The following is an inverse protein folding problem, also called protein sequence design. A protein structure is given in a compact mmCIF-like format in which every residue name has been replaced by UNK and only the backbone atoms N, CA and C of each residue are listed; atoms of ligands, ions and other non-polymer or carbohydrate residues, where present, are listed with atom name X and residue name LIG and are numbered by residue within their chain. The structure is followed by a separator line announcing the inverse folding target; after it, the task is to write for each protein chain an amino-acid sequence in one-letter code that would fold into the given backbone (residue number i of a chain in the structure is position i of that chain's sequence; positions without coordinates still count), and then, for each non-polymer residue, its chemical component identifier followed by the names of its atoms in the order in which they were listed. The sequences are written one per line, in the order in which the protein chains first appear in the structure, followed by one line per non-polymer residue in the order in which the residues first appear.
data_IF_939779819404
#
_entry.id   IF_939779819404
#
_cell.length_a   1.000
_cell.length_b   1.000
_cell.length_c   1.000
_cell.angle_alpha   90.00
_cell.angle_beta   90.00
_cell.angle_gamma   90.00
#
_symmetry.space_group_name_H-M   'P 1'
#
loop_
_entity.id
_entity.type
_entity.pdbx_description
1 polymer ?
#
# COMPACT_ATOMS: atom_id res chain seq x y z
N UNK A 1 4.83 -14.05 20.85
CA UNK A 1 3.31 -13.29 20.74
C UNK A 1 3.10 -13.84 19.16
N UNK A 2 3.53 -13.37 18.22
CA UNK A 2 3.49 -13.48 16.68
C UNK A 2 2.95 -14.89 16.39
N UNK A 3 3.21 -16.15 16.42
CA UNK A 3 2.23 -16.96 16.73
C UNK A 3 0.88 -17.31 16.84
N UNK A 4 0.39 -17.23 18.43
CA UNK A 4 -0.65 -17.18 19.34
C UNK A 4 -1.43 -16.21 18.38
N UNK A 5 -1.03 -14.61 18.11
CA UNK A 5 -1.86 -13.61 17.31
C UNK A 5 -2.48 -14.17 16.10
N UNK A 6 -1.17 -14.64 15.19
CA UNK A 6 -1.62 -15.40 13.71
C UNK A 6 -2.94 -16.74 14.36
N UNK A 7 -2.83 -17.39 15.26
CA UNK A 7 -3.53 -18.30 15.40
C UNK A 7 -4.96 -17.88 15.78
N UNK A 8 -5.08 -16.77 16.81
CA UNK A 8 -6.27 -15.95 16.98
C UNK A 8 -6.84 -15.15 15.63
N UNK A 9 -6.05 -15.32 14.70
CA UNK A 9 -6.62 -14.26 13.59
C UNK A 9 -7.03 -14.81 12.46
N UNK A 10 -6.71 -16.45 12.93
CA UNK A 10 -7.14 -17.29 11.94
C UNK A 10 -8.25 -18.16 12.78
N UNK A 11 -8.48 -18.40 13.87
CA UNK A 11 -9.80 -18.34 14.68
C UNK A 11 -11.05 -17.74 13.91
N UNK A 12 -10.71 -16.29 14.07
CA UNK A 12 -11.63 -15.01 13.51
C UNK A 12 -11.82 -14.77 12.11
N UNK A 13 -11.05 -15.73 11.62
CA UNK A 13 -11.61 -15.36 10.32
C UNK A 13 -12.43 -17.01 9.40
N UNK A 14 -13.61 -16.49 9.33
CA UNK A 14 -14.58 -17.38 8.74
C UNK A 14 -14.74 -18.12 7.89
N UNK A 15 -13.91 -17.66 6.66
CA UNK A 15 -13.50 -18.69 5.82
C UNK A 15 -12.56 -19.75 6.37
N UNK A 16 -11.74 -19.43 6.88
CA UNK A 16 -10.34 -20.75 7.47
C UNK A 16 -11.33 -21.29 8.55
N UNK A 17 -12.04 -20.88 9.66
CA UNK A 17 -12.83 -21.52 10.89
C UNK A 17 -13.75 -22.27 10.20
N UNK A 18 -14.65 -22.17 9.38
CA UNK A 18 -15.78 -23.07 8.92
C UNK A 18 -15.18 -24.29 7.99
N UNK A 19 -14.12 -23.31 7.29
CA UNK A 19 -13.68 -24.64 6.32
C UNK A 19 -12.70 -25.88 7.04
N UNK A 20 -11.95 -25.46 8.16
CA UNK A 20 -11.45 -26.22 8.91
C UNK A 20 -12.40 -27.29 9.82
N UNK A 21 -13.20 -27.00 10.48
CA UNK A 21 -14.25 -27.61 10.96
C UNK A 21 -15.13 -28.42 10.37
N UNK A 22 -15.43 -28.23 9.26
CA UNK A 22 -16.18 -28.90 7.90
C UNK A 22 -15.12 -30.60 7.76
N UNK A 23 -13.72 -30.42 8.91
CA UNK A 23 -12.98 -31.36 8.62
C UNK A 23 -12.67 -32.01 9.99
N UNK A 24 -13.11 -33.16 9.97
CA UNK A 24 -13.11 -34.07 11.06
C UNK A 24 -11.60 -33.85 11.78
N UNK A 25 -10.72 -34.55 11.16
CA UNK A 25 -9.20 -34.85 11.36
C UNK A 25 -8.61 -33.08 11.97
N UNK A 26 -9.18 -32.36 11.25
CA UNK A 26 -8.99 -30.67 12.00
C UNK A 26 -9.56 -30.76 12.87
N UNK A 27 -10.32 -30.93 13.70
CA UNK A 27 -10.81 -31.04 14.75
C UNK A 27 -9.85 -30.12 15.82
N UNK A 28 -8.85 -31.01 16.44
CA UNK A 28 -7.39 -30.76 17.49
C UNK A 28 -7.32 -29.07 16.78
N UNK A 29 -6.98 -29.00 15.65
CA UNK A 29 -6.10 -27.91 15.23
C UNK A 29 -7.00 -27.08 15.64
N UNK A 30 -8.27 -26.86 15.28
CA UNK A 30 -9.44 -25.92 15.61
C UNK A 30 -9.58 -25.90 17.11
N UNK A 31 -9.43 -26.55 17.79
CA UNK A 31 -9.66 -26.26 19.65
C UNK A 31 -8.21 -25.40 19.62
N UNK A 32 -7.10 -25.74 18.93
CA UNK A 32 -6.14 -24.90 19.62
C UNK A 32 -5.63 -23.36 18.68
N UNK A 33 -6.68 -22.91 17.82
CA UNK A 33 -6.58 -21.82 17.39
C UNK A 33 -7.78 -21.01 18.70
N UNK A 34 -8.77 -21.61 19.07
CA UNK A 34 -9.54 -21.15 20.21
C UNK A 34 -8.85 -21.10 21.66
N UNK A 35 -7.94 -21.98 21.70
CA UNK A 35 -7.14 -21.47 22.68
C UNK A 35 -6.36 -20.42 22.59
N UNK A 36 -5.69 -19.95 21.38
CA UNK A 36 -4.71 -19.30 21.04
C UNK A 36 -5.43 -18.09 21.16
N UNK A 37 -6.96 -17.87 20.60
CA UNK A 37 -7.61 -16.51 21.06
C UNK A 37 -7.73 -16.25 22.06
N UNK A 38 -7.76 -17.52 23.23
CA UNK A 38 -8.36 -17.21 24.81
C UNK A 38 -7.00 -16.02 25.27
N UNK A 39 -5.76 -17.22 24.57
CA UNK A 39 -4.30 -16.30 25.57
C UNK A 39 -4.19 -15.07 25.06
N UNK A 40 -4.81 -14.56 23.65
CA UNK A 40 -4.35 -13.42 23.18
C UNK A 40 -5.76 -12.48 23.76
N UNK A 41 -7.14 -12.93 23.81
CA UNK A 41 -8.03 -12.02 24.68
C UNK A 41 -7.55 -11.89 26.03
N UNK A 42 -7.16 -12.53 26.67
CA UNK A 42 -6.33 -12.42 27.90
C UNK A 42 -4.68 -11.10 28.07
N UNK A 43 -4.33 -11.22 27.28
CA UNK A 43 -3.46 -10.15 26.87
C UNK A 43 -3.65 -8.67 26.29
N UNK A 44 -5.19 -8.72 25.37
CA UNK A 44 -5.47 -7.10 25.20
C UNK A 44 -6.89 -6.69 25.48
N UNK A 45 -7.42 -7.41 26.60
CA UNK A 45 -8.62 -7.12 27.02
C UNK A 45 -8.57 -7.51 29.09
N UNK A 46 -8.02 -6.31 29.82
CA UNK A 46 -7.57 -6.42 31.03
C UNK A 46 -9.13 -6.13 31.63
N UNK A 47 -10.17 -6.04 30.73
CA UNK A 47 -11.60 -6.37 32.09
C UNK A 47 -11.97 -7.54 31.74
N UNK A 48 -12.20 -8.22 33.08
CA UNK A 48 -12.37 -9.76 33.37
C UNK A 48 -14.36 -9.76 33.03
N UNK A 49 -14.80 -9.08 33.48
CA UNK A 49 -16.19 -8.99 32.44
C UNK A 49 -15.91 -8.87 31.08
N UNK A 50 -16.06 -7.96 30.40
CA UNK A 50 -15.89 -7.85 29.03
C UNK A 50 -15.07 -9.12 28.68
N UNK A 51 -14.10 -9.67 29.20
CA UNK A 51 -13.25 -11.52 28.66
C UNK A 51 -13.95 -12.13 28.74
N UNK A 52 -15.31 -12.37 29.77
CA UNK A 52 -16.21 -13.31 29.76
C UNK A 52 -17.02 -12.91 28.64
N UNK A 53 -17.51 -12.05 28.60
CA UNK A 53 -18.67 -11.86 27.57
C UNK A 53 -18.04 -12.07 25.81
N UNK A 54 -17.06 -11.61 25.74
CA UNK A 54 -15.93 -11.72 24.12
C UNK A 54 -15.86 -13.63 24.33
N UNK A 55 -16.05 -14.33 25.52
CA UNK A 55 -15.38 -15.45 25.52
C UNK A 55 -16.85 -16.40 25.42
N UNK A 56 -17.98 -16.00 25.67
CA UNK A 56 -19.33 -16.27 25.24
C UNK A 56 -19.77 -16.42 23.63
N UNK A 57 -19.42 -14.82 23.72
CA UNK A 57 -19.68 -14.11 22.21
C UNK A 57 -18.81 -15.48 20.86
N UNK A 58 -17.75 -15.95 21.48
CA UNK A 58 -17.01 -16.65 20.66
C UNK A 58 -16.96 -17.85 20.60
N UNK A 59 -18.00 -18.42 21.39
CA UNK A 59 -18.58 -19.35 21.57
C UNK A 59 -19.57 -19.62 20.63
N UNK A 60 -20.68 -18.65 20.78
CA UNK A 60 -21.89 -18.47 19.16
C UNK A 60 -21.04 -18.26 18.45
N UNK A 61 -20.04 -17.94 17.61
CA UNK A 61 -19.66 -17.52 16.72
C UNK A 61 -18.87 -18.70 16.37
N UNK A 62 -17.98 -19.61 17.24
CA UNK A 62 -17.72 -21.20 16.55
C UNK A 62 -18.80 -22.14 16.20
N UNK A 63 -19.91 -21.99 17.19
CA UNK A 63 -21.02 -22.91 16.68
C UNK A 63 -21.37 -22.82 15.25
N UNK A 64 -21.64 -20.89 15.21
CA UNK A 64 -22.02 -20.35 13.72
C UNK A 64 -23.62 -20.41 14.46
N UNK A 65 -23.89 -20.10 15.64
CA UNK A 65 -25.48 -19.85 16.39
C UNK A 65 -25.53 -18.58 16.96
N UNK A 66 -26.44 -18.40 17.73
CA UNK A 66 -27.13 -16.72 17.48
C UNK A 66 -27.67 -16.34 16.49
N UNK A 67 -28.35 -14.56 16.45
CA UNK A 67 -28.77 -13.96 15.75
C UNK A 67 -27.48 -13.55 14.86
N UNK A 68 -26.94 -13.14 15.66
CA UNK A 68 -25.18 -12.51 14.79
C UNK A 68 -24.72 -13.33 13.07
N UNK A 69 -24.93 -15.21 14.02
CA UNK A 69 -23.91 -15.95 13.03
C UNK A 69 -24.48 -16.90 12.05
N UNK A 70 -25.61 -17.03 12.58
CA UNK A 70 -27.02 -18.00 11.68
C UNK A 70 -27.10 -17.46 10.19
N UNK A 71 -27.08 -16.31 10.22
CA UNK A 71 -27.80 -15.40 9.09
C UNK A 71 -26.93 -16.21 7.72
N UNK A 72 -27.95 -16.58 7.01
CA UNK A 72 -27.82 -17.53 5.23
C UNK A 72 -27.14 -16.39 4.61
N UNK A 73 -27.03 -15.28 4.59
CA UNK A 73 -26.57 -14.45 3.77
C UNK A 73 -24.61 -13.97 4.57
N UNK A 74 -25.26 -14.37 6.02
CA UNK A 74 -23.44 -14.19 6.55
C UNK A 74 -22.65 -15.46 6.46
N UNK A 75 -23.44 -16.49 6.05
CA UNK A 75 -22.58 -17.81 5.87
C UNK A 75 -22.25 -18.27 4.69
N UNK A 76 -22.91 -17.97 3.73
CA UNK A 76 -22.61 -17.59 1.84
C UNK A 76 -21.72 -16.14 1.66
N UNK A 77 -21.23 -15.53 1.99
CA UNK A 77 -20.52 -14.43 2.62
C UNK A 77 -18.72 -14.51 3.17
N UNK A 78 -19.08 -15.57 3.88
CA UNK A 78 -17.63 -16.78 5.02
C UNK A 78 -17.02 -16.00 3.62
N UNK A 79 -16.51 -16.76 2.63
CA UNK A 79 -15.77 -17.11 1.37
C UNK A 79 -15.80 -15.79 0.36
N UNK A 80 -16.41 -15.28 0.53
CA UNK A 80 -16.70 -13.81 -0.66
C UNK A 80 -16.18 -12.40 -0.05
N UNK A 81 -16.49 -12.26 1.46
CA UNK A 81 -15.79 -11.02 1.81
C UNK A 81 -14.50 -11.53 2.66
N UNK A 82 -13.68 -10.24 2.71
CA UNK A 82 -12.16 -10.62 3.60
C UNK A 82 -12.92 -10.34 5.14
N UNK A 83 -12.16 -10.71 6.08
CA UNK A 83 -12.86 -11.23 7.26
C UNK A 83 -12.95 -9.84 8.00
N UNK A 84 -12.27 -8.65 8.07
CA UNK A 84 -12.66 -7.60 8.08
C UNK A 84 -13.86 -7.10 7.50
N UNK A 85 -14.27 -7.01 6.48
CA UNK A 85 -15.69 -6.46 5.82
C UNK A 85 -16.88 -7.93 6.49
N UNK A 86 -16.49 -9.03 6.63
CA UNK A 86 -17.41 -9.85 7.08
C UNK A 86 -17.95 -9.32 8.69
N UNK A 87 -16.95 -9.31 9.52
CA UNK A 87 -17.00 -8.78 10.43
C UNK A 87 -17.57 -7.56 10.66
N UNK A 88 -17.47 -6.43 10.07
CA UNK A 88 -18.05 -5.46 9.81
C UNK A 88 -19.68 -5.29 9.03
N UNK A 89 -20.06 -6.19 7.98
CA UNK A 89 -21.64 -6.93 8.32
C UNK A 89 -22.12 -7.87 8.73
N UNK A 90 -22.19 -8.72 9.46
CA UNK A 90 -22.46 -9.74 10.59
C UNK A 90 -22.19 -9.23 11.69
N UNK A 91 -20.80 -9.01 12.13
CA UNK A 91 -20.65 -8.73 13.89
C UNK A 91 -21.88 -8.39 14.95
N UNK A 92 -22.46 -7.17 13.94
CA UNK A 92 -22.81 -5.63 14.80
C UNK A 92 -23.43 -6.38 15.87
N UNK A 93 -24.22 -7.30 16.27
CA UNK A 93 -24.88 -7.88 17.04
C UNK A 93 -24.24 -8.55 18.15
N UNK A 94 -22.61 -8.53 18.11
CA UNK A 94 -21.61 -9.26 18.62
C UNK A 94 -20.32 -8.10 18.81
N UNK A 95 -21.02 -6.51 19.28
CA UNK A 95 -20.12 -5.79 19.39
C UNK A 95 -18.90 -5.86 20.23
N UNK A 96 -18.85 -6.62 21.12
CA UNK A 96 -17.87 -6.69 22.22
C UNK A 96 -16.70 -7.85 21.07
N UNK A 97 -16.79 -8.54 20.85
CA UNK A 97 -16.54 -9.76 19.84
C UNK A 97 -15.91 -9.03 18.49
N UNK A 98 -16.91 -8.08 17.86
CA UNK A 98 -16.77 -7.69 16.64
C UNK A 98 -15.80 -6.50 16.89
N UNK A 99 -15.15 -5.91 17.91
CA UNK A 99 -14.55 -5.11 17.88
C UNK A 99 -13.03 -5.13 18.15
N UNK A 100 -13.21 -6.76 19.11
CA UNK A 100 -11.80 -7.16 19.36
C UNK A 100 -11.08 -7.90 18.04
N UNK A 101 -12.28 -8.59 17.04
CA UNK A 101 -11.93 -9.46 16.25
C UNK A 101 -11.40 -8.41 14.61
N UNK A 102 -11.95 -7.39 14.72
CA UNK A 102 -11.56 -6.39 13.81
C UNK A 102 -10.06 -5.62 14.03
N UNK A 103 -9.51 -5.88 15.43
CA UNK A 103 -8.39 -5.58 15.90
C UNK A 103 -7.63 -6.57 16.03
N UNK A 104 -7.91 -7.37 16.09
CA UNK A 104 -6.88 -8.95 16.14
C UNK A 104 -6.72 -9.10 14.27
N UNK A 105 -7.66 -9.18 13.58
CA UNK A 105 -7.20 -9.70 11.94
C UNK A 105 -6.93 -8.35 11.27
N UNK A 106 -6.59 -7.17 11.79
CA UNK A 106 -6.36 -5.88 11.08
C UNK A 106 -4.64 -5.98 11.88
N UNK A 107 -3.83 -6.81 12.53
CA UNK A 107 -2.82 -6.78 12.84
C UNK A 107 -2.17 -7.53 12.13
N UNK A 108 -0.98 -6.86 11.44
CA UNK A 108 0.30 -7.51 11.15
C UNK A 108 0.64 -9.27 11.68
N UNK A 109 0.18 -10.05 11.20
CA UNK A 109 0.97 -10.91 12.40
C UNK A 109 2.62 -11.46 11.54
N UNK A 110 2.59 -10.92 10.39
CA UNK A 110 4.06 -11.29 10.05
C UNK A 110 5.37 -9.82 10.11
N UNK A 111 6.63 -10.44 10.53
CA UNK A 111 7.42 -9.38 10.40
C UNK A 111 7.71 -8.85 8.71
N UNK A 112 7.08 -10.26 8.10
CA UNK A 112 7.74 -10.20 6.37
C UNK A 112 7.54 -8.77 5.67
N UNK A 113 6.39 -8.14 5.95
CA UNK A 113 5.45 -7.02 5.51
C UNK A 113 6.65 -6.07 5.99
N UNK A 114 6.42 -6.12 7.22
CA UNK A 114 7.32 -4.77 8.12
C UNK A 114 8.81 -4.70 7.47
N UNK A 115 9.78 -5.94 7.17
CA UNK A 115 11.16 -6.04 6.71
C UNK A 115 10.91 -5.54 4.77
N UNK A 116 9.84 -5.81 4.04
CA UNK A 116 10.03 -5.07 2.91
C UNK A 116 9.75 -3.77 3.00
N UNK A 117 9.28 -3.12 4.07
CA UNK A 117 8.78 -2.02 4.26
C UNK A 117 10.03 -0.82 4.70
N UNK A 118 10.78 -1.67 5.37
CA UNK A 118 12.25 -1.33 6.19
C UNK A 118 13.12 -1.26 4.69
N UNK A 119 13.13 -2.16 4.06
CA UNK A 119 14.06 -2.21 2.75
C UNK A 119 13.38 -1.17 1.81
N UNK A 120 12.43 -0.92 1.60
CA UNK A 120 12.10 0.80 0.70
C UNK A 120 12.77 1.49 1.43
N UNK A 121 12.81 2.40 3.27
CA UNK A 121 13.10 2.93 3.47
C UNK A 121 14.54 2.73 3.62
N UNK A 122 15.60 2.04 3.10
CA UNK A 122 17.03 1.73 3.42
C UNK A 122 17.59 3.39 2.62
N UNK A 123 17.09 3.74 1.34
CA UNK A 123 16.76 4.64 0.39
C UNK A 123 17.48 6.17 1.97
N UNK A 124 16.67 6.28 2.68
CA UNK A 124 16.78 7.25 3.77
C UNK A 124 17.88 7.38 4.41
N UNK A 125 18.71 6.08 4.38
CA UNK A 125 20.20 5.81 5.26
C UNK A 125 20.89 5.41 3.85
N UNK A 126 21.28 5.88 3.34
CA UNK A 126 22.49 5.18 2.50
C UNK A 126 23.93 5.67 2.82
N UNK A 127 24.74 4.47 3.42
CA UNK A 127 26.12 4.61 3.56
C UNK A 127 27.23 6.09 3.11
N UNK A 128 26.24 6.09 2.14
CA UNK A 128 27.40 7.56 1.01
C UNK A 128 26.78 9.15 1.45
N UNK A 129 25.74 9.06 2.33
CA UNK A 129 24.76 10.19 2.64
C UNK A 129 23.97 9.59 3.60
N UNK A 130 24.09 11.08 4.75
CA UNK A 130 23.55 11.35 6.74
C UNK A 130 23.32 10.27 7.00
N UNK A 131 24.19 9.75 8.21
CA UNK A 131 23.95 9.33 9.43
C UNK A 131 22.95 9.71 10.21
N UNK A 132 22.08 9.89 10.05
CA UNK A 132 20.53 10.37 10.96
C UNK A 132 20.49 9.85 12.13
N UNK A 133 19.74 10.63 13.12
CA UNK A 133 19.39 10.15 14.33
C UNK A 133 18.85 8.91 13.78
N UNK A 134 18.55 7.82 14.99
CA UNK A 134 17.45 6.66 14.47
C UNK A 134 16.12 7.31 15.00
N UNK A 135 16.04 8.38 16.12
CA UNK A 135 14.69 9.10 16.19
C UNK A 135 14.10 9.83 14.72
N UNK A 136 15.21 10.32 14.41
CA UNK A 136 14.66 11.07 13.12
C UNK A 136 14.21 10.84 11.96
N UNK A 137 14.83 9.43 11.80
CA UNK A 137 14.91 8.52 10.73
C UNK A 137 13.39 7.68 11.05
N UNK A 138 13.06 7.46 12.58
CA UNK A 138 11.64 6.97 12.72
C UNK A 138 11.05 8.08 12.21
N UNK A 139 10.93 9.46 12.73
CA UNK A 139 10.01 10.48 12.12
C UNK A 139 10.03 10.60 11.15
N UNK A 140 10.42 10.40 10.38
CA UNK A 140 10.54 10.70 8.61
C UNK A 140 10.10 9.70 7.85
N UNK A 141 10.36 8.67 8.27
CA UNK A 141 9.59 6.96 8.06
C UNK A 141 8.24 7.02 8.31
N UNK A 142 7.49 7.40 9.62
CA UNK A 142 6.69 7.22 9.86
C UNK A 142 5.37 8.42 8.68
N UNK A 143 6.19 10.20 9.25
CA UNK A 143 5.52 10.96 8.19
C UNK A 143 5.47 10.52 6.66
N UNK A 144 6.55 9.73 5.98
CA UNK A 144 6.00 9.58 4.67
C UNK A 144 5.43 8.55 4.26
N UNK A 145 5.16 7.59 5.63
CA UNK A 145 4.35 6.09 5.06
C UNK A 145 2.51 7.14 5.55
N UNK A 146 2.67 8.00 6.50
CA UNK A 146 1.03 8.31 6.91
C UNK A 146 1.10 9.29 5.36
N UNK A 147 2.01 10.19 4.79
CA UNK A 147 1.10 10.89 4.00
C UNK A 147 0.60 10.00 2.90
N UNK A 148 1.71 8.92 2.48
CA UNK A 148 1.30 8.34 1.34
C UNK A 148 -0.26 7.09 1.96
N UNK A 149 -0.23 6.81 2.69
CA UNK A 149 -1.64 5.77 3.28
C UNK A 149 -3.02 6.78 2.85
N UNK A 150 -2.55 8.34 3.46
CA UNK A 150 -3.48 8.97 3.11
C UNK A 150 -4.02 9.56 1.56
N UNK A 151 -3.50 9.33 0.51
CA UNK A 151 -3.38 9.67 -0.75
C UNK A 151 -3.96 8.30 -1.39
N UNK A 152 -3.56 6.97 -0.80
CA UNK A 152 -4.01 6.34 -1.17
C UNK A 152 -5.34 6.07 -0.56
N UNK A 153 -5.80 6.72 0.42
CA UNK A 153 -7.13 6.49 1.40
C UNK A 153 -8.24 7.54 0.51
N UNK A 154 -7.81 8.22 -0.21
CA UNK A 154 -8.32 9.59 -0.89
C UNK A 154 -8.69 8.61 -2.26
N UNK A 155 -7.52 8.29 -3.16
CA UNK A 155 -7.39 7.46 -3.92
C UNK A 155 -8.75 6.19 -4.54
N UNK A 156 -8.79 5.49 -3.25
CA UNK A 156 -9.16 4.58 -3.05
C UNK A 156 -11.09 5.30 -2.98
N UNK A 157 -11.33 5.87 -2.74
CA UNK A 157 -12.24 6.93 -2.20
C UNK A 157 -12.82 7.48 -3.38
N UNK A 158 -11.85 8.13 -4.19
CA UNK A 158 -12.12 8.40 -5.55
C UNK A 158 -12.69 7.69 -6.49
N UNK A 159 -11.62 6.53 -6.45
CA UNK A 159 -11.51 5.52 -7.49
C UNK A 159 -13.02 4.11 -7.46
N UNK A 160 -13.23 4.34 -6.17
CA UNK A 160 -14.65 3.47 -5.60
C UNK A 160 -13.99 1.47 -5.52
N UNK A 161 -15.14 1.13 -6.62
CA UNK A 161 -14.61 -0.49 -6.81
C UNK A 161 -13.81 -0.61 -8.10
N UNK A 162 -13.75 0.48 -9.12
CA UNK A 162 -12.87 0.18 -10.20
C UNK A 162 -10.87 0.24 -9.73
N UNK A 163 -10.59 0.63 -9.00
CA UNK A 163 -9.51 0.54 -8.28
C UNK A 163 -8.40 -0.52 -7.79
N UNK A 164 -7.73 -0.59 -8.35
CA UNK A 164 -6.56 -1.75 -8.23
C UNK A 164 -6.66 -2.31 -6.32
N UNK A 165 -6.68 -3.44 -6.12
CA UNK A 165 -7.31 -3.87 -4.65
C UNK A 165 -5.89 -3.78 -4.14
N UNK A 166 -5.14 -2.44 -4.04
CA UNK A 166 -3.76 -2.51 -3.46
C UNK A 166 -3.88 -3.13 -2.37
N UNK A 167 -2.51 -3.85 -2.02
CA UNK A 167 -2.82 -4.71 -0.57
C UNK A 167 -2.36 -3.51 0.23
N UNK A 168 -2.97 -3.02 1.74
CA UNK A 168 -2.16 -1.75 2.93
C UNK A 168 -1.29 -2.46 3.12
N UNK A 169 -0.93 -3.45 3.14
CA UNK A 169 0.93 -4.14 3.93
C UNK A 169 2.03 -4.40 2.87
N UNK A 170 1.27 -3.99 1.37
CA UNK A 170 2.34 -3.82 0.49
C UNK A 170 2.89 -2.59 -0.39
N UNK A 171 4.17 -2.08 0.08
CA UNK A 171 5.07 -1.24 -0.10
C UNK A 171 5.61 -0.94 -1.55
N UNK A 172 5.71 -1.96 -2.18
CA UNK A 172 5.94 -1.99 -3.52
C UNK A 172 5.71 -1.25 -4.62
N UNK A 173 3.91 -1.19 -4.25
CA UNK A 173 3.54 -0.22 -5.47
C UNK A 173 3.96 1.27 -5.35
N UNK A 174 4.46 1.89 -4.02
CA UNK A 174 4.59 3.04 -4.02
C UNK A 174 6.13 3.06 -4.95
N UNK A 175 5.94 3.94 -5.78
CA UNK A 175 7.17 4.59 -6.62
C UNK A 175 7.91 5.29 -5.56
N UNK A 176 9.27 4.73 -4.71
CA UNK A 176 9.94 5.25 -3.54
C UNK A 176 10.83 6.72 -4.41
N UNK A 177 10.69 6.97 -5.86
CA UNK A 177 11.38 8.01 -6.46
C UNK A 177 11.43 9.30 -5.55
N UNK A 178 12.37 9.90 -5.31
CA UNK A 178 12.27 10.94 -4.17
C UNK A 178 11.50 11.91 -5.05
N UNK A 179 10.44 11.79 -4.42
CA UNK A 179 9.32 13.18 -4.83
C UNK A 179 9.96 14.25 -3.92
N UNK A 180 10.91 14.14 -2.71
CA UNK A 180 11.59 15.31 -2.23
C UNK A 180 12.92 15.89 -3.05
N UNK A 181 13.25 15.08 -3.99
CA UNK A 181 14.42 15.69 -5.27
C UNK A 181 13.75 16.19 -6.29
N UNK A 182 12.38 15.90 -6.66
CA UNK A 182 11.75 16.22 -8.35
C UNK A 182 11.12 17.68 -7.41
N UNK A 183 12.00 18.48 -6.91
CA UNK A 183 12.13 19.76 -7.03
C UNK A 183 11.35 20.39 -7.92
N UNK A 184 11.59 20.15 -9.47
CA UNK A 184 10.85 20.03 -10.76
C UNK A 184 9.57 20.25 -11.27
N UNK A 185 8.79 19.20 -10.76
CA UNK A 185 7.71 18.32 -11.01
C UNK A 185 6.49 19.13 -10.11
N UNK A 186 6.72 19.97 -8.82
CA UNK A 186 5.87 20.49 -7.77
C UNK A 186 5.14 21.78 -8.43
N UNK A 187 4.10 21.67 -8.93
CA UNK A 187 2.94 22.94 -8.90
C UNK A 187 3.41 23.98 -7.90
N UNK A 188 3.59 25.30 -7.83
CA UNK A 188 3.82 26.40 -7.22
C UNK A 188 2.68 26.65 -5.84
N UNK A 189 1.54 25.89 -6.55
CA UNK A 189 0.55 26.12 -5.54
C UNK A 189 -0.69 25.07 -6.23
N UNK A 190 -1.40 24.83 -5.48
CA UNK A 190 -2.69 23.56 -5.58
C UNK A 190 -3.37 24.48 -7.12
N UNK A 191 -3.39 23.77 -8.15
CA UNK A 191 -3.93 24.80 -9.30
C UNK A 191 -3.53 25.21 -10.17
N UNK A 192 -1.66 25.42 -10.04
CA UNK A 192 -0.92 26.76 -10.72
C UNK A 192 -0.45 25.90 -12.31
N UNK A 193 -0.55 26.21 -13.11
CA UNK A 193 0.33 25.75 -14.44
C UNK A 193 1.31 26.17 -14.24
N UNK A 194 2.03 26.38 -13.10
CA UNK A 194 3.82 26.79 -13.27
C UNK A 194 4.06 26.26 -12.00
N UNK A 195 5.34 25.52 -12.47
CA UNK A 195 5.66 24.67 -11.36
C UNK A 195 6.97 25.60 -10.84
N UNK A 196 7.86 25.11 -9.86
CA UNK A 196 8.90 25.24 -9.36
C UNK A 196 10.27 25.21 -10.05
N UNK A 197 10.54 24.90 -11.02
CA UNK A 197 11.09 24.70 -12.17
C UNK A 197 11.58 25.59 -13.02
N UNK A 198 10.21 26.50 -13.48
CA UNK A 198 9.97 27.46 -14.10
C UNK A 198 10.13 28.87 -13.76
N UNK A 199 10.28 28.82 -12.13
CA UNK A 199 10.65 29.27 -11.00
C UNK A 199 12.05 29.72 -10.88
N UNK A 200 12.56 28.99 -10.95
CA UNK A 200 13.79 28.51 -10.86
C UNK A 200 14.81 29.06 -11.97
N UNK A 201 14.48 28.33 -13.12
CA UNK A 201 14.81 29.01 -14.41
C UNK A 201 14.61 30.68 -14.48
N UNK A 202 13.41 30.89 -14.56
CA UNK A 202 12.76 32.60 -14.72
C UNK A 202 14.17 33.45 -13.65
N UNK A 203 14.04 33.06 -12.42
CA UNK A 203 14.83 33.73 -11.87
C UNK A 203 16.20 33.01 -11.48
N UNK A 204 17.06 32.60 -12.19
CA UNK A 204 18.31 32.09 -12.49
C UNK A 204 19.07 31.79 -10.88
N UNK A 205 17.97 31.03 -9.81
CA UNK A 205 18.59 30.98 -8.36
C UNK A 205 19.61 29.70 -8.72
N UNK A 206 19.69 28.76 -9.77
CA UNK A 206 20.64 28.29 -9.62
C UNK A 206 21.78 28.02 -10.68
N UNK A 207 21.63 29.18 -11.18
CA UNK A 207 23.23 29.72 -11.99
C UNK A 207 23.80 30.42 -11.16
N UNK A 208 23.92 30.81 -9.63
CA UNK A 208 25.39 31.50 -8.99
C UNK A 208 26.29 30.43 -8.77
N UNK A 209 27.67 31.00 -8.59
CA UNK A 209 28.79 30.88 -9.12
C UNK A 209 29.26 29.15 -9.01
N UNK A 210 28.70 28.49 -9.37
CA UNK A 210 29.02 26.89 -9.20
C UNK A 210 31.04 26.90 -8.43
N UNK A 211 30.47 26.06 -7.19
CA UNK A 211 31.39 25.20 -6.87
C UNK A 211 31.63 24.20 -7.53
N UNK A 212 31.98 23.69 -8.21
CA UNK A 212 32.54 22.85 -8.94
C UNK A 212 32.19 21.53 -8.34
N UNK A 213 31.20 20.65 -8.98
CA UNK A 213 31.14 19.10 -9.00
C UNK A 213 30.35 18.63 -10.37
N UNK A 214 31.53 18.90 -10.67
CA UNK A 214 31.74 17.58 -12.07
C UNK A 214 31.36 16.14 -12.26
N UNK A 215 29.83 15.85 -12.27
CA UNK A 215 29.39 14.57 -12.62
C UNK A 215 30.23 14.47 -14.08
N UNK A 216 31.12 12.91 -13.97
CA UNK A 216 31.56 12.59 -15.12
C UNK A 216 30.75 11.56 -15.53
N UNK A 217 30.07 11.39 -16.17
CA UNK A 217 29.26 10.97 -17.83
C UNK A 217 28.85 9.53 -17.42
N UNK A 218 27.52 9.10 -17.74
CA UNK A 218 27.32 8.25 -18.84
C UNK A 218 26.74 8.54 -19.83
N UNK A 219 27.35 8.86 -20.89
CA UNK A 219 26.36 9.78 -22.08
C UNK A 219 25.61 8.88 -23.02
N UNK A 220 24.18 9.15 -22.89
CA UNK A 220 23.66 9.49 -24.06
C UNK A 220 22.69 10.28 -24.67
N UNK A 221 23.42 11.10 -25.92
CA UNK A 221 23.09 11.98 -26.90
C UNK A 221 21.99 11.73 -27.16
N UNK A 222 20.65 12.01 -27.09
CA UNK A 222 19.46 12.40 -27.90
C UNK A 222 19.68 13.46 -28.21
N UNK A 223 19.83 13.64 -29.60
CA UNK A 223 19.72 14.91 -30.13
C UNK A 223 18.48 14.98 -30.57
N UNK A 224 17.36 16.01 -30.02
CA UNK A 224 16.17 16.34 -30.79
C UNK A 224 16.26 18.28 -31.21
N UNK A 225 16.03 17.46 -32.80
CA UNK A 225 16.20 18.58 -33.11
C UNK A 225 14.48 19.04 -33.61
N UNK A 226 14.54 20.34 -33.20
CA UNK A 226 12.88 21.01 -33.87
C UNK A 226 13.36 21.33 -35.11
N UNK A 227 12.05 21.29 -35.90
CA UNK A 227 11.94 21.64 -37.51
C UNK A 227 10.09 22.00 -37.34
N UNK A 228 10.12 22.99 -37.54
CA UNK A 228 9.17 23.94 -37.78
C UNK A 228 8.26 23.37 -38.94
N UNK A 229 7.27 23.17 -39.20
CA UNK A 229 5.74 22.94 -40.06
C UNK A 229 5.71 24.40 -40.76
N UNK A 230 5.85 24.50 -41.99
CA UNK A 230 5.43 25.15 -42.93
C UNK A 230 5.25 24.66 -44.13
N UNK A 231 3.79 25.26 -44.70
CA UNK A 231 3.23 24.56 -45.95
C UNK A 231 3.80 25.44 -47.00
N UNK A 232 3.47 24.61 -48.10
CA UNK A 232 3.24 25.07 -49.78
C UNK A 232 3.84 26.35 -50.21
N UNK A 233 4.47 26.55 -51.21
CA UNK A 233 3.63 26.17 -53.00
C UNK A 233 5.22 25.91 -54.14
N UNK A 234 4.50 24.96 -54.69
CA UNK A 234 5.00 24.65 -56.17
C UNK A 234 5.47 25.76 -57.08
N UNK A 235 6.59 25.29 -57.97
CA UNK A 235 7.19 25.84 -58.91
C UNK A 235 8.49 25.13 -59.57
N UNK A 236 8.57 24.26 -60.14
CA UNK A 236 8.51 23.65 -61.82
C UNK A 236 9.74 24.17 -62.64
N UNK A 237 10.17 23.17 -63.33
CA UNK A 237 11.10 23.61 -64.38
C UNK A 237 12.40 22.59 -64.36
N UNK A 238 12.07 21.43 -65.36
CA UNK A 238 13.03 21.58 -66.77
C UNK A 238 14.43 21.30 -66.59
N UNK A 239 15.02 19.82 -66.49
CA UNK A 239 15.33 18.68 -68.18
C UNK A 239 16.09 17.73 -67.66
N UNK A 240 16.04 16.74 -68.18
CA UNK A 240 16.62 16.13 -69.04
C UNK A 240 17.74 15.43 -68.89
N UNK A 241 18.12 14.20 -68.58
CA UNK A 241 18.61 12.96 -69.60
C UNK A 241 19.90 12.72 -69.01
N UNK A 242 20.13 11.45 -68.55
CA UNK A 242 20.32 10.34 -69.89
C UNK A 242 20.87 9.18 -69.14
N UNK A 243 20.64 7.85 -69.68
CA UNK A 243 20.83 6.35 -69.29
C UNK A 243 22.58 6.61 -69.30
N UNK A 244 22.82 5.07 -68.68
CA UNK A 244 23.52 4.07 -68.77
C UNK A 244 25.01 4.22 -69.11
N UNK A 245 26.44 3.77 -68.78
CA UNK A 245 26.81 3.08 -69.14
C UNK A 245 27.93 2.15 -68.06
N UNK A 246 28.07 0.60 -68.64
CA UNK A 246 28.46 -0.40 -67.99
C UNK A 246 29.94 -0.35 -68.33
N UNK A 247 30.93 -0.63 -67.26
CA UNK A 247 32.21 -1.88 -67.25
C UNK A 247 32.66 -2.44 -66.01
#
# INVERSE_FOLDING_TARGET
MGVKLYGAALFLNPNRIYGLKAKPEKAQYCQRLRHMFNEVLLHMEPDDDKGSVISRLADDYERGEGECFSSKLGNNDRTKKSPLLWWGAYGGLAYELQHLAKHIVSLCASASGCERNWSCFQNIHSKKRNRLEFQRLNDLSYVQYSRKNADRFQKIREEGSKGTRSDPLVLEDLQWDNEWVDHNAQPVYEGADITWAQVDEAVGASEGPLRNLRSRGSGSQAAVTHVHSRSRVHQVGEDEDEEDDAN
#
